data_IF_348814646172
#
_entry.id   IF_348814646172
#
_cell.length_a   1.000
_cell.length_b   1.000
_cell.length_c   1.000
_cell.angle_alpha   90.00
_cell.angle_beta   90.00
_cell.angle_gamma   90.00
#
_symmetry.space_group_name_H-M   'P 1'
#
loop_
_entity.id
_entity.type
_entity.pdbx_description
1 polymer ?
#
# COMPACT_ATOMS: atom_id res chain seq x y z
N UNK A 1 -19.97 3.78 25.18
CA UNK A 1 -19.82 5.30 25.59
C UNK A 1 -20.68 5.96 25.31
N UNK A 2 -20.31 7.44 26.07
CA UNK A 2 -21.81 8.76 26.23
C UNK A 2 -21.45 9.65 24.57
N UNK A 3 -22.80 9.60 24.28
CA UNK A 3 -22.20 10.66 22.64
C UNK A 3 -22.24 12.09 23.81
N UNK A 4 -20.97 12.90 23.17
CA UNK A 4 -21.42 14.24 23.20
C UNK A 4 -22.90 14.95 22.71
N UNK A 5 -23.36 16.01 23.78
CA UNK A 5 -24.76 16.58 24.04
C UNK A 5 -24.50 18.42 23.41
N UNK A 6 -25.43 18.42 23.11
CA UNK A 6 -25.99 20.30 22.50
C UNK A 6 -24.84 21.03 24.07
N UNK A 7 -25.03 20.53 25.33
CA UNK A 7 -24.21 21.60 25.98
C UNK A 7 -23.03 20.77 26.62
N UNK A 8 -22.49 20.22 25.73
CA UNK A 8 -21.18 19.55 26.78
C UNK A 8 -20.06 20.58 26.12
N UNK A 9 -18.98 20.76 27.08
CA UNK A 9 -17.90 21.38 26.37
C UNK A 9 -16.93 20.76 25.69
N UNK A 10 -17.00 21.74 25.15
CA UNK A 10 -15.43 21.16 23.82
C UNK A 10 -14.42 22.43 23.96
N UNK A 11 -13.11 21.67 23.98
CA UNK A 11 -12.07 23.08 23.57
C UNK A 11 -10.97 23.08 23.16
N UNK A 12 -10.72 23.97 22.25
CA UNK A 12 -9.56 23.69 21.57
C UNK A 12 -8.25 23.78 22.96
N UNK A 13 -6.93 23.56 22.53
CA UNK A 13 -5.56 23.39 23.31
C UNK A 13 -5.12 24.72 24.05
N UNK A 14 -5.87 25.99 23.22
CA UNK A 14 -5.88 27.11 23.88
C UNK A 14 -6.96 27.81 24.92
N UNK A 15 -7.53 26.77 25.12
CA UNK A 15 -9.01 27.19 25.71
C UNK A 15 -10.20 27.75 25.23
N UNK A 16 -10.50 28.36 24.09
CA UNK A 16 -11.22 28.23 22.87
C UNK A 16 -11.92 27.44 22.83
N UNK A 17 -13.64 27.87 23.06
CA UNK A 17 -15.28 27.14 23.26
C UNK A 17 -15.81 26.87 22.18
N UNK A 18 -15.73 25.60 21.62
CA UNK A 18 -16.94 24.95 20.52
C UNK A 18 -18.02 25.50 20.74
N UNK A 19 -19.43 26.52 19.72
CA UNK A 19 -20.62 26.30 20.17
C UNK A 19 -21.22 25.50 19.11
N UNK A 20 -21.83 24.00 20.10
CA UNK A 20 -22.46 23.67 19.54
C UNK A 20 -24.23 23.64 19.65
N UNK A 21 -24.91 23.10 18.33
CA UNK A 21 -26.11 23.72 18.38
C UNK A 21 -26.20 22.19 17.24
N UNK A 22 -27.61 21.47 17.81
CA UNK A 22 -28.04 20.56 17.33
C UNK A 22 -29.17 20.99 16.62
N UNK A 23 -29.00 19.90 14.66
CA UNK A 23 -30.21 20.45 14.10
C UNK A 23 -30.98 19.19 13.81
N UNK A 24 -30.22 18.41 13.18
CA UNK A 24 -30.53 17.16 12.76
C UNK A 24 -30.92 16.19 13.98
N UNK A 25 -30.44 16.14 14.53
CA UNK A 25 -30.69 14.60 15.46
C UNK A 25 -31.58 15.42 17.20
N UNK A 26 -32.11 16.00 16.92
CA UNK A 26 -33.11 16.90 18.28
C UNK A 26 -33.72 16.04 18.90
N UNK A 27 -34.20 15.07 18.24
CA UNK A 27 -35.27 13.77 18.91
C UNK A 27 -34.17 13.18 19.61
N UNK A 28 -33.37 13.08 19.62
CA UNK A 28 -32.39 11.90 20.59
C UNK A 28 -31.79 12.92 21.85
N UNK A 29 -32.27 12.73 22.88
CA UNK A 29 -31.73 13.33 23.67
C UNK A 29 -31.30 13.07 25.70
N UNK A 30 -30.64 13.42 25.98
CA UNK A 30 -30.55 13.09 27.48
C UNK A 30 -30.79 13.95 28.21
N UNK A 31 -31.61 14.05 28.73
CA UNK A 31 -32.39 15.45 29.87
C UNK A 31 -32.73 16.40 29.20
N UNK A 32 -33.21 16.11 28.11
CA UNK A 32 -33.77 17.46 26.99
C UNK A 32 -32.50 18.29 26.36
N UNK A 33 -31.15 17.71 26.71
CA UNK A 33 -30.53 17.77 25.40
C UNK A 33 -30.14 17.22 24.47
N UNK A 34 -30.26 17.32 23.28
CA UNK A 34 -29.63 16.48 22.01
C UNK A 34 -28.62 16.52 21.92
N UNK A 35 -28.26 15.22 21.64
CA UNK A 35 -26.64 14.61 20.89
C UNK A 35 -26.11 15.20 19.49
N UNK A 36 -25.33 15.35 19.66
CA UNK A 36 -24.41 15.81 18.54
C UNK A 36 -23.83 15.12 17.33
N UNK A 37 -23.66 15.28 16.33
CA UNK A 37 -23.68 14.54 14.94
C UNK A 37 -22.21 15.37 14.69
N UNK A 38 -21.26 14.38 13.76
CA UNK A 38 -19.88 14.84 13.35
C UNK A 38 -20.18 15.51 12.38
N UNK A 39 -20.91 15.60 11.41
CA UNK A 39 -21.59 17.22 10.78
C UNK A 39 -21.61 18.00 11.31
N UNK A 40 -22.36 18.29 12.33
CA UNK A 40 -22.64 19.35 13.31
C UNK A 40 -21.36 19.85 14.04
N UNK A 41 -20.63 19.06 14.46
CA UNK A 41 -19.50 19.80 15.53
C UNK A 41 -18.42 20.00 14.21
N UNK A 42 -18.42 19.57 13.03
CA UNK A 42 -17.28 19.91 11.99
C UNK A 42 -18.40 21.26 11.58
N UNK A 43 -17.45 21.94 11.51
CA UNK A 43 -17.47 23.48 10.62
C UNK A 43 -18.50 24.62 12.42
N UNK A 44 -18.09 24.15 13.38
CA UNK A 44 -18.73 24.85 14.76
C UNK A 44 -17.92 25.55 15.10
N UNK A 45 -18.34 26.93 15.09
CA UNK A 45 -17.78 28.07 15.59
C UNK A 45 -17.27 28.33 16.81
N UNK A 46 -15.92 28.48 17.08
CA UNK A 46 -14.78 28.45 18.29
C UNK A 46 -15.00 29.55 18.58
N UNK A 47 -15.05 30.42 19.95
CA UNK A 47 -15.12 31.67 20.35
C UNK A 47 -14.11 31.50 21.73
N UNK A 48 -13.64 32.90 22.23
CA UNK A 48 -12.63 32.39 23.07
C UNK A 48 -11.28 31.91 23.27
N UNK A 49 -10.91 31.98 22.24
CA UNK A 49 -9.40 31.08 21.89
C UNK A 49 -8.82 32.38 21.89
N UNK A 50 -7.48 32.24 23.01
CA UNK A 50 -6.32 32.81 23.62
C UNK A 50 -4.76 32.89 22.58
N UNK A 51 -4.99 32.15 21.51
CA UNK A 51 -3.65 32.14 20.80
C UNK A 51 -3.63 32.86 20.30
N UNK A 52 -2.48 33.99 20.21
CA UNK A 52 -1.60 35.14 19.46
C UNK A 52 -1.60 35.28 18.07
N UNK A 53 -1.60 36.37 17.73
CA UNK A 53 -1.87 36.50 15.97
C UNK A 53 -0.13 35.92 15.57
N UNK A 54 1.00 35.97 16.01
CA UNK A 54 1.85 36.12 15.97
C UNK A 54 2.60 33.86 15.85
N UNK A 55 1.26 33.55 16.35
CA UNK A 55 1.77 32.06 16.87
C UNK A 55 0.11 31.43 16.04
N UNK A 56 -0.01 32.24 14.72
CA UNK A 56 -1.45 31.07 13.79
C UNK A 56 -2.44 32.20 13.98
N UNK A 57 -2.79 32.65 15.23
CA UNK A 57 -4.12 33.14 15.62
C UNK A 57 -5.37 32.43 15.88
N UNK A 58 -6.21 32.97 16.48
CA UNK A 58 -7.57 32.48 17.66
C UNK A 58 -7.76 31.49 16.22
N UNK A 59 -7.96 30.46 17.04
CA UNK A 59 -8.74 29.02 16.55
C UNK A 59 -10.44 28.96 16.39
N UNK A 60 -11.06 29.49 15.27
CA UNK A 60 -12.78 30.66 15.07
C UNK A 60 -13.35 29.04 14.65
N UNK A 61 -12.64 27.88 14.06
CA UNK A 61 -13.60 26.61 13.85
C UNK A 61 -13.09 25.65 13.99
N UNK A 62 -13.73 24.44 13.82
CA UNK A 62 -13.81 23.17 14.15
C UNK A 62 -13.49 22.45 12.60
N UNK A 63 -12.40 21.79 12.01
CA UNK A 63 -11.89 22.09 11.02
C UNK A 63 -12.34 20.20 10.57
N UNK A 64 -12.23 19.31 11.56
CA UNK A 64 -12.64 17.76 11.36
C UNK A 64 -12.60 17.50 12.80
N UNK A 65 -13.70 16.17 13.00
CA UNK A 65 -14.01 15.32 13.55
C UNK A 65 -13.07 14.06 13.44
N UNK A 66 -12.08 13.13 14.50
CA UNK A 66 -11.84 12.02 13.62
C UNK A 66 -12.87 10.53 14.00
N UNK A 67 -12.70 10.29 12.71
CA UNK A 67 -13.65 8.88 12.66
C UNK A 67 -13.82 8.42 13.86
N UNK A 68 -12.83 7.81 14.43
CA UNK A 68 -12.65 7.22 15.59
C UNK A 68 -13.08 7.07 16.73
N UNK A 69 -14.24 8.26 16.66
CA UNK A 69 -14.93 9.07 17.88
C UNK A 69 -15.92 8.54 17.54
N UNK A 70 -16.48 8.44 16.32
CA UNK A 70 -17.84 8.40 15.86
C UNK A 70 -18.57 6.76 16.23
N UNK A 71 -19.66 6.83 16.77
CA UNK A 71 -20.60 6.02 16.94
C UNK A 71 -20.93 4.93 16.15
N UNK A 72 -21.15 3.61 16.40
CA UNK A 72 -21.68 2.82 15.41
C UNK A 72 -23.17 3.12 14.92
N UNK A 73 -24.00 3.91 15.77
CA UNK A 73 -25.42 3.98 15.51
C UNK A 73 -25.57 5.40 14.78
N UNK A 74 -26.08 5.59 13.86
CA UNK A 74 -25.96 6.48 12.43
C UNK A 74 -27.42 7.15 13.41
N UNK A 75 -27.81 8.50 12.90
CA UNK A 75 -28.81 9.28 12.71
C UNK A 75 -28.80 10.30 11.94
N UNK A 76 -29.54 9.85 10.12
CA UNK A 76 -29.48 10.99 9.61
C UNK A 76 -28.48 10.60 8.40
N UNK A 77 -28.07 9.31 8.65
CA UNK A 77 -27.05 8.98 7.84
C UNK A 77 -25.93 9.42 8.40
N UNK A 78 -25.60 10.19 9.66
CA UNK A 78 -24.95 10.90 10.43
C UNK A 78 -24.30 10.01 11.47
N UNK A 79 -22.96 9.82 11.70
CA UNK A 79 -22.32 9.39 13.17
C UNK A 79 -22.82 10.27 14.86
N UNK A 80 -23.05 9.96 15.30
CA UNK A 80 -22.99 10.76 16.51
C UNK A 80 -21.30 10.51 17.49
N UNK A 81 -20.84 11.42 18.00
CA UNK A 81 -19.03 11.91 18.59
C UNK A 81 -19.59 11.43 19.78
N UNK A 82 -18.89 10.55 20.22
CA UNK A 82 -18.71 10.26 21.55
C UNK A 82 -17.51 10.55 22.31
N UNK A 83 -17.90 11.20 23.73
CA UNK A 83 -16.92 11.83 24.51
C UNK A 83 -15.87 11.39 24.36
N UNK A 84 -14.24 11.24 23.97
CA UNK A 84 -13.37 10.78 23.25
C UNK A 84 -12.25 11.78 24.30
N UNK A 85 -11.27 12.04 24.72
CA UNK A 85 -10.39 13.15 25.25
C UNK A 85 -9.95 14.16 24.00
N UNK A 86 -9.53 13.41 23.03
CA UNK A 86 -9.43 13.97 21.89
C UNK A 86 -10.53 14.09 20.82
N UNK A 87 -10.97 14.67 20.03
CA UNK A 87 -11.89 14.22 19.26
C UNK A 87 -12.13 14.81 17.67
N UNK A 88 -11.16 16.42 17.57
CA UNK A 88 -10.73 16.61 16.17
C UNK A 88 -9.79 17.36 16.24
N UNK A 89 -9.69 18.49 15.19
CA UNK A 89 -9.25 19.58 15.06
C UNK A 89 -9.39 20.85 14.47
N UNK A 90 -8.65 22.22 15.32
CA UNK A 90 -9.72 23.24 14.64
C UNK A 90 -9.36 23.71 12.92
N UNK A 91 -9.56 24.98 12.13
CA UNK A 91 -8.72 24.98 11.01
C UNK A 91 -7.68 25.93 10.95
N UNK A 92 -6.79 25.91 11.97
CA UNK A 92 -5.55 25.85 12.26
C UNK A 92 -4.51 24.87 12.95
N UNK A 93 -5.10 23.36 12.78
CA UNK A 93 -4.49 22.72 13.02
C UNK A 93 -4.41 22.10 14.63
N UNK A 94 -5.16 22.63 15.60
CA UNK A 94 -5.07 22.59 17.00
C UNK A 94 -5.90 21.69 17.31
N UNK A 95 -5.56 20.59 18.18
CA UNK A 95 -6.51 19.67 18.74
C UNK A 95 -8.05 20.55 19.59
N UNK A 96 -9.15 19.48 19.26
CA UNK A 96 -10.16 19.95 19.90
C UNK A 96 -10.12 18.87 21.15
N UNK A 97 -10.26 19.00 22.33
CA UNK A 97 -10.85 17.89 23.05
C UNK A 97 -12.18 18.37 23.68
N UNK A 98 -12.73 17.14 24.19
CA UNK A 98 -14.11 17.18 24.53
C UNK A 98 -13.73 16.81 26.47
N UNK A 99 -14.50 17.55 26.86
CA UNK A 99 -14.66 17.04 28.44
C UNK A 99 -15.52 16.41 28.90
N UNK A 100 -15.78 15.12 29.02
CA UNK A 100 -16.72 14.33 29.56
C UNK A 100 -17.58 14.56 30.34
N UNK A 101 -18.82 14.31 30.16
CA UNK A 101 -19.89 14.12 31.32
C UNK A 101 -20.63 13.39 31.09
N UNK A 102 -21.17 12.65 32.00
CA UNK A 102 -22.29 11.55 32.24
C UNK A 102 -23.86 12.20 31.51
N UNK A 103 -24.26 11.07 30.91
CA UNK A 103 -25.57 11.03 30.32
C UNK A 103 -25.99 10.42 30.26
N UNK A 104 -27.61 9.70 30.12
CA UNK A 104 -28.33 8.46 29.69
C UNK A 104 -27.96 7.69 28.58
N UNK A 105 -27.66 8.55 27.54
CA UNK A 105 -27.35 7.58 26.55
C UNK A 105 -26.21 6.84 26.26
N UNK A 106 -25.78 5.50 25.79
CA UNK A 106 -24.74 4.93 25.19
C UNK A 106 -24.97 4.04 23.61
N UNK A 107 -23.67 4.61 23.13
CA UNK A 107 -23.35 3.61 21.99
C UNK A 107 -22.10 2.96 21.97
N UNK A 108 -22.22 1.97 20.82
CA UNK A 108 -20.79 2.04 20.29
C UNK A 108 -20.54 2.42 19.85
N UNK A 109 -18.93 2.39 19.58
CA UNK A 109 -18.14 2.82 19.01
C UNK A 109 -17.96 1.90 17.27
N UNK A 110 -18.38 2.65 16.85
CA UNK A 110 -18.10 2.38 14.92
C UNK A 110 -16.78 1.45 14.79
N UNK A 111 -17.16 0.53 14.54
CA UNK A 111 -16.24 -0.72 14.33
C UNK A 111 -15.41 -0.12 12.52
N UNK A 112 -14.58 0.83 12.76
CA UNK A 112 -13.94 1.68 11.11
C UNK A 112 -12.62 0.78 10.95
N UNK A 113 -13.15 0.14 9.67
CA UNK A 113 -12.08 -1.13 9.27
C UNK A 113 -10.43 -0.25 9.59
N UNK A 114 -9.60 -0.44 9.76
CA UNK A 114 -8.43 -0.09 9.73
C UNK A 114 -7.72 0.04 8.18
N UNK A 115 -7.27 1.30 7.82
CA UNK A 115 -6.42 0.93 6.58
C UNK A 115 -5.45 -0.26 6.48
N UNK A 116 -5.52 -1.18 5.44
CA UNK A 116 -4.30 -2.08 5.51
C UNK A 116 -3.27 -1.52 5.96
N UNK A 117 -2.52 -0.34 5.29
CA UNK A 117 -1.40 0.09 6.41
C UNK A 117 -0.91 0.31 7.47
N UNK A 118 -2.58 1.19 8.22
CA UNK A 118 -2.44 1.42 9.36
C UNK A 118 -2.24 0.31 10.48
N UNK A 119 -3.52 -1.18 9.72
CA UNK A 119 -3.19 -2.31 10.56
C UNK A 119 -1.59 -3.19 10.36
N UNK A 120 -0.59 -3.12 8.94
CA UNK A 120 0.36 -3.05 9.31
C UNK A 120 1.58 -2.28 9.61
N UNK A 121 1.27 -1.02 10.09
CA UNK A 121 2.24 -0.40 10.78
C UNK A 121 2.18 -0.59 12.17
N UNK A 122 0.83 -0.81 13.10
CA UNK A 122 0.55 -0.84 14.21
C UNK A 122 1.17 -2.28 14.51
N UNK A 123 0.82 -3.13 13.72
CA UNK A 123 1.55 -4.51 13.94
C UNK A 123 3.07 -4.43 13.82
N UNK A 124 4.09 -3.79 12.82
CA UNK A 124 5.29 -3.54 13.04
C UNK A 124 5.99 -3.05 14.15
N UNK A 125 4.83 -1.88 14.89
CA UNK A 125 5.30 -1.14 16.14
C UNK A 125 5.39 -2.66 17.69
N UNK A 126 4.12 -3.46 16.96
CA UNK A 126 4.39 -4.38 18.19
C UNK A 126 5.28 -5.59 18.12
N UNK A 127 5.57 -5.87 16.55
CA UNK A 127 6.91 -6.87 16.53
C UNK A 127 8.12 -6.50 16.99
N UNK A 128 8.33 -5.20 16.64
CA UNK A 128 9.70 -4.07 17.22
C UNK A 128 10.20 -4.20 18.34
N UNK A 129 8.38 -4.17 19.73
CA UNK A 129 8.80 -4.22 20.75
C UNK A 129 8.86 -5.73 21.49
N UNK A 130 10.45 -5.82 21.81
CA UNK A 130 11.33 -7.14 21.39
C UNK A 130 10.38 -7.56 23.01
N UNK A 131 10.41 -9.16 22.69
CA UNK A 131 10.06 -10.34 23.77
C UNK A 131 10.69 -11.00 22.94
N UNK A 132 10.82 -12.75 23.66
CA UNK A 132 10.76 -14.23 23.25
C UNK A 132 9.71 -14.76 22.97
N UNK A 133 9.57 -14.50 21.59
CA UNK A 133 8.27 -15.39 20.89
C UNK A 133 8.15 -16.71 20.84
N UNK A 134 7.02 -17.26 21.49
CA UNK A 134 6.91 -18.43 21.09
C UNK A 134 7.00 -19.27 19.90
N UNK A 135 6.84 -20.22 19.49
CA UNK A 135 6.96 -21.00 18.45
C UNK A 135 5.71 -21.04 17.43
N UNK A 136 4.17 -20.79 18.05
CA UNK A 136 3.45 -20.51 17.16
C UNK A 136 2.73 -18.92 17.11
N UNK A 137 3.73 -18.41 18.17
CA UNK A 137 3.69 -16.35 17.62
C UNK A 137 4.54 -15.95 16.69
N UNK A 138 5.67 -17.05 16.36
CA UNK A 138 6.87 -16.74 15.17
C UNK A 138 6.13 -17.27 14.25
N UNK A 139 5.50 -18.18 13.80
CA UNK A 139 4.53 -18.87 12.53
C UNK A 139 3.21 -17.73 12.35
N UNK A 140 2.88 -17.02 12.72
CA UNK A 140 1.88 -15.94 12.90
C UNK A 140 2.50 -14.63 12.45
N UNK A 141 3.36 -14.56 12.73
CA UNK A 141 4.42 -13.35 12.48
C UNK A 141 4.78 -13.45 10.95
N UNK A 142 5.21 -14.51 10.38
CA UNK A 142 6.10 -15.01 9.47
C UNK A 142 4.86 -15.24 8.40
N UNK A 143 3.53 -15.81 8.74
CA UNK A 143 2.37 -15.42 7.60
C UNK A 143 1.86 -14.08 7.74
N UNK A 144 2.15 -13.21 8.92
CA UNK A 144 1.46 -11.56 8.47
C UNK A 144 2.42 -11.15 7.75
N UNK A 145 3.96 -11.68 7.69
CA UNK A 145 5.01 -10.81 7.17
C UNK A 145 4.76 -10.97 5.17
N UNK A 146 4.55 -12.58 4.98
CA UNK A 146 4.54 -12.74 3.90
C UNK A 146 3.05 -12.17 3.07
N UNK A 147 1.67 -12.20 3.91
CA UNK A 147 0.97 -11.56 3.28
C UNK A 147 1.54 -10.30 3.20
N UNK A 148 1.78 -9.35 4.09
CA UNK A 148 1.92 -7.96 3.95
C UNK A 148 2.66 -7.87 2.65
N UNK A 149 3.56 -8.42 2.42
CA UNK A 149 4.71 -8.45 0.98
C UNK A 149 4.29 -8.68 -0.15
N UNK A 150 3.53 -9.87 0.12
CA UNK A 150 3.14 -10.05 -1.20
C UNK A 150 1.63 -9.20 -1.84
N UNK A 151 1.21 -8.84 -0.67
CA UNK A 151 -0.09 -7.86 -0.79
C UNK A 151 0.57 -6.76 -1.65
N UNK A 152 1.52 -5.75 -0.96
CA UNK A 152 2.48 -4.62 -1.41
C UNK A 152 2.79 -4.98 -3.04
N UNK A 153 3.57 -6.22 -3.35
CA UNK A 153 3.59 -6.87 -4.70
C UNK A 153 2.72 -6.49 -5.86
N UNK A 154 1.18 -7.14 -5.38
CA UNK A 154 0.39 -6.86 -5.79
C UNK A 154 -0.29 -5.47 -5.99
N UNK A 155 0.04 -4.64 -5.27
CA UNK A 155 -0.66 -3.07 -4.89
C UNK A 155 0.65 -2.36 -5.91
N UNK A 156 1.29 -2.66 -6.12
CA UNK A 156 2.70 -2.36 -7.53
C UNK A 156 2.46 -2.99 -8.72
N UNK A 157 1.97 -3.84 -9.28
CA UNK A 157 1.60 -4.50 -10.39
C UNK A 157 0.18 -3.73 -10.61
N UNK A 158 -0.51 -4.13 -9.42
CA UNK A 158 -1.60 -2.60 -9.80
C UNK A 158 -1.66 -1.57 -10.73
N UNK A 159 -0.22 -0.93 -10.13
CA UNK A 159 -0.13 0.79 -10.56
C UNK A 159 0.41 0.44 -11.95
N UNK A 160 0.83 -0.69 -12.19
CA UNK A 160 1.41 -0.85 -13.40
C UNK A 160 0.43 -1.63 -14.61
N UNK A 161 -1.07 -1.69 -14.37
CA UNK A 161 -2.24 -1.53 -15.17
C UNK A 161 -1.69 -3.53 -15.17
N UNK A 162 -0.87 -3.93 -14.40
CA UNK A 162 -0.91 -5.59 -14.76
C UNK A 162 -1.89 -6.39 -13.82
N UNK A 163 -2.37 -5.86 -12.79
CA UNK A 163 -3.65 -6.43 -11.84
C UNK A 163 -4.63 -5.93 -11.32
N UNK A 164 -5.85 -6.10 -11.70
CA UNK A 164 -7.16 -4.98 -11.23
C UNK A 164 -6.96 -5.06 -10.01
N UNK A 165 -8.08 -3.82 -9.48
CA UNK A 165 -8.17 -3.22 -7.88
C UNK A 165 -8.99 -4.16 -7.68
N UNK A 166 -10.27 -5.26 -7.95
CA UNK A 166 -10.54 -6.26 -7.99
C UNK A 166 -10.00 -7.44 -7.39
N UNK A 167 -8.64 -8.05 -7.73
CA UNK A 167 -7.58 -9.02 -7.77
C UNK A 167 -6.90 -8.73 -6.58
N UNK A 168 -6.69 -7.47 -6.66
CA UNK A 168 -5.71 -6.96 -5.04
C UNK A 168 -6.87 -7.20 -3.83
N UNK A 169 -8.01 -6.72 -4.36
CA UNK A 169 -8.96 -6.77 -3.13
C UNK A 169 -9.10 -8.16 -2.79
N UNK A 170 -9.65 -9.35 -3.59
CA UNK A 170 -9.65 -10.46 -3.59
C UNK A 170 -8.65 -11.20 -2.27
N UNK A 171 -7.37 -11.20 -3.10
CA UNK A 171 -6.07 -11.62 -2.28
C UNK A 171 -5.97 -10.39 -0.48
N UNK A 172 -6.25 -9.57 -0.83
CA UNK A 172 -6.18 -8.99 0.22
C UNK A 172 -7.07 -9.32 1.74
N UNK A 173 -8.60 -9.97 1.01
CA UNK A 173 -9.41 -10.29 1.85
C UNK A 173 -9.32 -11.86 2.67
N UNK A 174 -9.50 -12.40 1.35
CA UNK A 174 -9.77 -13.77 0.95
C UNK A 174 -8.23 -14.45 0.90
N UNK A 175 -7.01 -13.89 0.67
CA UNK A 175 -6.19 -15.04 0.45
C UNK A 175 -5.89 -15.26 -1.17
N UNK A 176 -6.75 -15.31 -1.84
CA UNK A 176 -6.87 -16.13 -3.61
C UNK A 176 -6.25 -14.51 -4.28
N UNK A 177 -4.60 -15.58 -4.80
CA UNK A 177 -3.82 -15.02 -5.52
C UNK A 177 -5.18 -15.07 -7.25
N UNK A 178 -4.42 -13.72 -7.83
CA UNK A 178 -4.87 -13.28 -8.98
C UNK A 178 -4.17 -14.84 -10.32
N UNK A 179 -5.21 -14.78 -10.90
CA UNK A 179 -4.74 -16.37 -11.93
C UNK A 179 -3.78 -16.23 -12.66
N UNK A 180 -3.58 -14.96 -13.55
CA UNK A 180 -2.78 -14.72 -14.75
C UNK A 180 -1.84 -13.76 -14.02
N UNK A 181 -1.47 -14.09 -12.93
CA UNK A 181 -0.48 -13.07 -12.38
C UNK A 181 0.63 -13.86 -12.09
N UNK A 182 1.89 -13.73 -12.18
CA UNK A 182 3.23 -14.51 -11.93
C UNK A 182 3.02 -14.37 -10.24
N UNK A 183 3.01 -15.81 -9.48
CA UNK A 183 3.38 -15.79 -8.02
C UNK A 183 4.69 -15.45 -7.73
N UNK A 184 5.16 -14.94 -6.90
CA UNK A 184 6.48 -14.98 -6.32
C UNK A 184 6.73 -16.15 -5.05
N UNK A 185 7.78 -16.94 -5.57
CA UNK A 185 7.99 -18.05 -4.14
C UNK A 185 8.13 -18.12 -3.41
N UNK A 186 8.57 -16.99 -2.61
CA UNK A 186 8.68 -16.44 -1.50
C UNK A 186 8.61 -15.17 -1.44
N UNK A 187 8.47 -14.61 -0.14
CA UNK A 187 8.40 -13.39 0.09
C UNK A 187 9.41 -12.75 0.59
N UNK A 188 10.48 -13.68 0.75
CA UNK A 188 11.97 -13.46 0.36
C UNK A 188 12.25 -12.75 -0.83
N UNK A 189 11.80 -12.93 -1.91
CA UNK A 189 12.14 -12.86 -2.77
C UNK A 189 11.16 -11.12 -3.22
N UNK A 190 11.13 -10.76 -2.37
CA UNK A 190 10.28 -9.38 -2.23
C UNK A 190 11.22 -8.63 -1.18
N UNK A 191 11.54 -7.05 -1.91
CA UNK A 191 11.94 -6.31 -1.09
C UNK A 191 11.25 -5.42 -0.54
N UNK A 192 11.68 -4.60 0.77
CA UNK A 192 10.91 -3.55 1.40
C UNK A 192 9.86 -2.66 0.58
N UNK A 193 10.49 -2.21 -0.47
CA UNK A 193 9.39 -1.80 -1.27
C UNK A 193 8.28 -2.32 -2.47
N UNK A 194 8.38 -3.53 -2.17
CA UNK A 194 7.40 -4.76 -2.57
C UNK A 194 7.99 -4.82 -4.29
N UNK A 195 8.96 -4.66 -4.59
CA UNK A 195 9.73 -5.21 -6.16
C UNK A 195 10.39 -6.20 -5.91
N UNK A 196 9.98 -7.15 -6.52
CA UNK A 196 11.25 -8.58 -6.81
C UNK A 196 12.88 -7.84 -6.31
N UNK A 197 13.61 -8.62 -5.50
CA UNK A 197 14.47 -8.60 -4.79
C UNK A 197 15.49 -9.82 -6.32
N UNK A 198 16.22 -9.04 -7.35
CA UNK A 198 17.05 -9.77 -8.18
C UNK A 198 18.23 -10.11 -7.48
N UNK A 199 18.72 -10.80 -7.96
CA UNK A 199 20.47 -11.21 -7.33
C UNK A 199 21.31 -10.01 -7.90
N UNK A 200 22.51 -9.40 -7.28
CA UNK A 200 23.82 -8.59 -7.87
C UNK A 200 24.66 -9.29 -8.83
N UNK A 201 24.94 -8.71 -9.89
CA UNK A 201 26.02 -8.71 -10.65
C UNK A 201 24.88 -9.57 -11.99
N UNK A 202 23.80 -9.12 -12.28
CA UNK A 202 22.53 -9.74 -13.29
C UNK A 202 22.42 -10.95 -12.98
N UNK A 203 22.88 -12.05 -11.75
CA UNK A 203 22.73 -13.35 -11.59
C UNK A 203 23.96 -13.98 -11.94
N UNK A 204 24.82 -13.34 -12.50
CA UNK A 204 26.18 -14.26 -12.68
C UNK A 204 26.99 -14.57 -11.22
N UNK A 205 27.53 -15.90 -11.56
CA UNK A 205 28.43 -16.18 -10.67
C UNK A 205 29.82 -15.65 -10.62
N UNK A 206 30.21 -14.45 -9.68
CA UNK A 206 31.45 -14.21 -9.62
C UNK A 206 32.52 -15.39 -8.97
N UNK A 207 33.24 -15.46 -9.53
CA UNK A 207 34.15 -15.24 -11.35
C UNK A 207 33.43 -17.02 -11.85
N UNK A 208 33.26 -16.95 -12.85
CA UNK A 208 33.70 -15.98 -14.43
C UNK A 208 32.81 -15.33 -15.35
N UNK A 209 33.49 -14.23 -14.80
CA UNK A 209 33.03 -12.80 -16.09
C UNK A 209 32.29 -13.43 -17.00
N UNK A 210 31.66 -12.79 -17.35
CA UNK A 210 30.86 -13.35 -18.73
C UNK A 210 31.63 -12.29 -19.99
N UNK A 211 31.55 -13.83 -21.01
CA UNK A 211 32.73 -13.46 -21.99
C UNK A 211 31.45 -12.70 -23.15
N UNK A 212 31.68 -11.79 -24.15
CA UNK A 212 30.95 -11.53 -25.16
C UNK A 212 30.68 -12.87 -26.02
N UNK A 213 29.34 -12.88 -26.48
CA UNK A 213 29.24 -14.33 -27.56
C UNK A 213 28.67 -13.54 -29.20
N UNK A 214 28.95 -13.87 -29.96
CA UNK A 214 28.09 -13.89 -30.95
C UNK A 214 27.16 -14.96 -31.27
N UNK A 215 25.92 -14.65 -31.06
CA UNK A 215 24.68 -15.42 -31.35
C UNK A 215 24.73 -15.79 -32.89
N UNK A 216 24.48 -17.28 -33.37
CA UNK A 216 24.40 -17.43 -34.77
C UNK A 216 23.61 -17.98 -35.50
N UNK A 217 23.53 -17.29 -36.59
CA UNK A 217 21.70 -17.71 -37.17
C UNK A 217 21.41 -19.22 -37.36
N UNK A 218 20.21 -19.53 -36.98
CA UNK A 218 19.58 -20.78 -36.78
C UNK A 218 19.97 -21.35 -35.26
N UNK A 219 20.42 -20.54 -34.45
CA UNK A 219 20.02 -20.65 -33.02
C UNK A 219 19.02 -20.40 -32.73
N UNK A 220 18.25 -21.60 -31.67
CA UNK A 220 17.47 -21.73 -30.74
C UNK A 220 17.22 -21.07 -29.73
N UNK A 221 16.45 -20.41 -29.17
CA UNK A 221 16.61 -19.73 -27.51
C UNK A 221 15.14 -19.53 -27.01
N UNK A 222 14.80 -19.52 -25.61
CA UNK A 222 13.35 -19.80 -25.29
C UNK A 222 13.75 -18.57 -23.99
N UNK A 223 12.56 -17.87 -23.70
CA UNK A 223 13.11 -17.23 -22.51
C UNK A 223 10.93 -16.76 -21.75
N UNK A 224 11.20 -17.21 -20.33
CA UNK A 224 10.19 -16.63 -19.56
C UNK A 224 10.25 -15.42 -19.38
N UNK A 225 8.77 -15.04 -20.02
CA UNK A 225 8.53 -13.20 -19.17
C UNK A 225 8.11 -12.22 -20.27
N UNK A 226 8.31 -10.93 -20.64
CA UNK A 226 7.93 -10.16 -21.17
C UNK A 226 8.97 -10.15 -22.87
N UNK A 227 8.42 -9.16 -23.38
CA UNK A 227 8.98 -8.44 -24.60
C UNK A 227 10.09 -7.42 -24.01
N UNK A 228 9.96 -7.14 -23.66
CA UNK A 228 11.45 -5.74 -23.20
C UNK A 228 12.58 -6.17 -21.79
N UNK A 229 12.62 -8.01 -21.76
CA UNK A 229 13.67 -8.25 -21.13
C UNK A 229 14.77 -9.16 -22.00
N UNK A 230 15.83 -8.41 -21.53
CA UNK A 230 16.90 -9.21 -22.32
C UNK A 230 17.83 -10.48 -21.76
N UNK A 231 17.29 -11.18 -21.04
CA UNK A 231 17.84 -12.76 -20.54
C UNK A 231 17.13 -13.84 -21.38
N UNK A 232 18.17 -14.25 -21.94
CA UNK A 232 17.28 -15.79 -22.70
C UNK A 232 18.47 -16.66 -22.82
N UNK A 233 17.68 -18.32 -22.48
CA UNK A 233 18.33 -19.35 -22.56
C UNK A 233 18.63 -19.96 -23.69
N UNK A 234 19.37 -20.64 -24.36
CA UNK A 234 19.77 -21.51 -25.26
C UNK A 234 19.34 -23.03 -25.40
N UNK A 235 18.66 -23.35 -26.14
CA UNK A 235 17.89 -24.95 -26.27
C UNK A 235 18.44 -25.74 -27.59
N UNK A 236 18.14 -26.93 -27.72
CA UNK A 236 17.88 -27.95 -28.37
C UNK A 236 16.97 -28.59 -29.03
N UNK A 237 16.35 -28.54 -29.91
CA UNK A 237 15.33 -29.13 -30.59
C UNK A 237 15.08 -30.83 -29.69
N UNK A 238 16.53 -31.86 -29.88
CA UNK A 238 16.52 -32.40 -29.54
C UNK A 238 16.94 -33.24 -28.17
N UNK A 239 17.22 -32.19 -27.40
CA UNK A 239 17.50 -31.79 -26.23
C UNK A 239 16.62 -31.35 -25.28
N UNK A 240 15.54 -30.70 -25.76
CA UNK A 240 14.51 -29.70 -25.02
C UNK A 240 15.08 -28.82 -24.62
N UNK A 241 14.57 -27.63 -24.07
CA UNK A 241 14.36 -26.50 -23.07
C UNK A 241 15.33 -26.79 -21.92
N UNK A 242 15.97 -25.76 -21.26
CA UNK A 242 16.14 -25.81 -20.07
C UNK A 242 15.19 -25.51 -19.19
N UNK A 243 15.29 -27.05 -18.07
CA UNK A 243 14.32 -26.58 -17.00
C UNK A 243 13.66 -26.06 -16.36
N UNK A 244 12.66 -25.35 -15.84
CA UNK A 244 12.43 -23.88 -15.45
C UNK A 244 13.08 -23.71 -14.01
N UNK A 245 13.13 -24.69 -13.41
CA UNK A 245 14.26 -24.29 -11.87
C UNK A 245 15.40 -24.14 -11.88
N UNK A 246 16.17 -24.68 -13.27
CA UNK A 246 17.26 -24.01 -13.53
C UNK A 246 17.67 -22.82 -13.65
N UNK A 247 16.60 -22.11 -13.78
CA UNK A 247 16.61 -20.92 -14.43
C UNK A 247 16.84 -19.26 -13.20
N UNK A 248 16.55 -19.91 -11.99
CA UNK A 248 16.91 -19.00 -10.79
C UNK A 248 15.84 -18.11 -10.84
N UNK A 249 14.64 -18.48 -11.61
CA UNK A 249 13.39 -17.09 -11.40
C UNK A 249 12.64 -17.31 -10.02
N UNK A 250 12.34 -15.84 -10.09
CA UNK A 250 11.64 -15.47 -8.49
C UNK A 250 10.50 -16.03 -8.78
N UNK A 251 9.96 -16.60 -9.53
CA UNK A 251 7.90 -17.01 -9.59
C UNK A 251 8.36 -18.74 -9.26
N UNK A 252 6.85 -18.69 -9.38
CA UNK A 252 6.32 -20.21 -9.42
C UNK A 252 5.79 -20.88 -10.21
N UNK A 253 6.57 -22.08 -10.73
CA UNK A 253 6.53 -22.49 -11.87
C UNK A 253 5.30 -22.97 -12.27
N UNK A 254 3.91 -22.04 -12.39
CA UNK A 254 3.01 -22.14 -12.48
C UNK A 254 2.58 -21.83 -13.79
N UNK A 255 1.09 -21.72 -13.72
CA UNK A 255 0.49 -21.44 -15.38
C UNK A 255 0.53 -19.83 -15.72
N UNK A 256 0.27 -18.93 -15.07
CA UNK A 256 0.59 -17.99 -15.22
C UNK A 256 2.15 -17.55 -16.05
N UNK A 257 3.51 -18.23 -15.35
CA UNK A 257 4.26 -17.83 -15.52
C UNK A 257 4.45 -19.08 -16.44
N UNK A 258 4.24 -19.63 -16.96
CA UNK A 258 3.71 -20.67 -18.36
C UNK A 258 3.28 -20.21 -19.91
N UNK A 259 2.26 -19.40 -19.55
CA UNK A 259 1.90 -18.50 -20.46
C UNK A 259 2.76 -17.34 -20.82
N UNK A 260 3.85 -16.91 -19.87
CA UNK A 260 5.03 -15.89 -20.61
C UNK A 260 6.38 -16.69 -21.54
N UNK A 261 5.64 -18.18 -21.69
CA UNK A 261 6.81 -18.60 -22.10
C UNK A 261 6.90 -18.52 -23.84
N UNK A 262 8.42 -17.85 -24.31
CA UNK A 262 8.57 -17.55 -25.83
C UNK A 262 9.94 -18.40 -26.46
N UNK A 263 9.48 -18.85 -27.46
CA UNK A 263 10.65 -19.31 -28.55
C UNK A 263 11.38 -18.73 -29.58
N UNK A 264 12.57 -18.61 -29.38
CA UNK A 264 13.10 -17.27 -30.86
C UNK A 264 14.06 -18.35 -31.74
N UNK A 265 14.23 -17.72 -32.79
CA UNK A 265 15.28 -18.29 -33.48
C UNK A 265 15.98 -17.00 -34.58
N UNK A 266 17.20 -17.36 -33.87
CA UNK A 266 18.22 -15.98 -34.93
C UNK A 266 18.09 -16.36 -36.00
N UNK A 267 17.54 -14.66 -36.71
CA UNK A 267 17.46 -14.79 -38.18
C UNK A 267 18.58 -14.50 -38.76
N UNK A 268 19.78 -13.55 -38.16
CA UNK A 268 20.72 -13.66 -38.75
C UNK A 268 21.97 -13.57 -37.24
N UNK A 269 23.01 -13.24 -37.82
CA UNK A 269 24.21 -13.21 -36.50
C UNK A 269 24.06 -12.11 -35.55
N UNK A 270 24.36 -12.17 -34.64
CA UNK A 270 24.00 -11.15 -33.47
C UNK A 270 24.99 -11.28 -32.55
N UNK A 271 25.57 -9.98 -33.27
CA UNK A 271 27.29 -9.76 -32.49
C UNK A 271 27.49 -7.89 -32.45
N UNK A 272 27.52 -7.20 -31.58
CA UNK A 272 28.00 -6.00 -31.27
C UNK A 272 27.92 -5.09 -32.62
N UNK A 273 28.72 -5.41 -33.31
CA UNK A 273 28.88 -4.80 -34.84
C UNK A 273 27.43 -4.38 -35.41
N UNK A 274 26.62 -5.98 -35.41
CA UNK A 274 25.31 -6.00 -36.18
C UNK A 274 24.33 -5.35 -35.33
N UNK A 275 24.07 -5.64 -33.98
CA UNK A 275 23.46 -4.38 -33.16
C UNK A 275 23.79 -3.27 -33.43
N UNK A 276 25.14 -2.10 -33.23
CA UNK A 276 25.22 -0.74 -33.61
C UNK A 276 24.53 -0.63 -34.99
N UNK A 277 24.93 -1.13 -36.04
CA UNK A 277 24.87 -1.47 -37.24
C UNK A 277 22.51 -0.84 -37.18
N UNK A 278 22.16 -1.89 -36.46
CA UNK A 278 20.58 -1.79 -36.44
C UNK A 278 20.47 -0.67 -36.08
N UNK A 279 20.92 -0.41 -34.77
CA UNK A 279 20.66 1.09 -33.85
C UNK A 279 20.82 2.47 -34.59
N UNK A 280 21.56 2.54 -35.33
CA UNK A 280 22.06 3.62 -36.46
C UNK A 280 20.97 3.53 -37.47
N UNK A 281 20.73 2.48 -37.86
CA UNK A 281 19.52 2.30 -39.00
C UNK A 281 17.79 2.76 -38.30
N UNK A 282 17.63 2.47 -37.32
CA UNK A 282 16.79 2.94 -36.48
C UNK A 282 16.27 4.03 -36.15
N UNK A 283 17.43 5.06 -36.27
CA UNK A 283 17.63 6.74 -36.11
C UNK A 283 17.18 6.88 -34.80
N UNK A 284 17.28 6.40 -33.80
CA UNK A 284 16.88 6.48 -32.30
C UNK A 284 18.05 6.90 -31.33
N UNK A 285 18.40 8.24 -31.37
CA UNK A 285 18.97 9.02 -30.48
C UNK A 285 19.62 8.59 -29.14
N UNK A 286 18.67 7.82 -29.12
CA UNK A 286 18.70 7.56 -27.22
C UNK A 286 18.91 6.39 -26.85
N UNK A 287 19.09 5.45 -28.14
CA UNK A 287 19.75 4.05 -28.29
C UNK A 287 21.10 3.79 -28.46
N UNK A 288 21.70 5.21 -29.40
CA UNK A 288 23.01 5.16 -29.96
C UNK A 288 23.47 5.75 -28.36
N UNK A 289 23.38 6.72 -28.25
CA UNK A 289 24.35 7.11 -26.41
C UNK A 289 24.44 5.80 -25.63
N UNK A 290 23.31 5.44 -25.42
CA UNK A 290 23.44 4.36 -24.59
C UNK A 290 24.51 3.32 -24.61
N UNK A 291 25.00 2.93 -25.71
CA UNK A 291 25.68 2.03 -26.67
C UNK A 291 27.32 2.42 -26.63
N UNK A 292 27.51 3.53 -26.59
CA UNK A 292 28.60 4.55 -26.80
C UNK A 292 28.93 4.51 -25.18
N UNK A 293 28.29 3.95 -23.90
CA UNK A 293 28.75 4.27 -22.34
C UNK A 293 28.99 2.72 -22.27
N UNK A 294 28.49 1.33 -23.11
CA UNK A 294 28.85 0.38 -22.81
C UNK A 294 30.44 -0.11 -23.10
N UNK A 295 30.88 0.86 -23.65
CA UNK A 295 32.22 0.59 -24.57
C UNK A 295 33.46 1.39 -23.92
#
# INVERSE_FOLDING_TARGET
>A
MHPILEDNTLVCLHGGRVKLKAKKAKRIKSDNVPIMLDNEIQGASISGCLNPPILGGPCTKVAMVFAYTYSDHKVNNKHSVLQMGLIGMSIKGYPIFAIPKKNKIKFALAKIQASPLAKIKFDRIRWEGGGKLGAAQRRRREKSKEKAKMLLYLENENKKGKVSDKEVHLYKHNGIWPKDTPKPRSFDYIGENGKIKYPDDDGYKIPPIPKEITLKKGMKLDRYGDNLGSFVCPFKEKKGAIPYEKRSLPYENNEAMQKTYKRYEVLEDINMESVERKIKMSGDDKLIEKIKELK
#
